data_IF_447547326959
#
_entry.id   IF_447547326959
#
_cell.length_a   1.000
_cell.length_b   1.000
_cell.length_c   1.000
_cell.angle_alpha   90.00
_cell.angle_beta   90.00
_cell.angle_gamma   90.00
#
_symmetry.space_group_name_H-M   'P 1'
#
loop_
_entity.id
_entity.type
_entity.pdbx_description
1 polymer ?
#
# COMPACT_ATOMS: atom_id res chain seq x y z
N UNK A 1 -14.14 11.17 -6.95
CA UNK A 1 -13.85 10.96 -5.84
C UNK A 1 -12.62 10.50 -5.86
N UNK A 2 -11.99 10.95 -4.58
CA UNK A 2 -10.62 10.30 -4.63
C UNK A 2 -10.70 8.88 -3.72
N UNK A 3 -9.96 7.96 -4.18
CA UNK A 3 -9.90 6.58 -3.41
C UNK A 3 -8.75 6.71 -2.42
N UNK A 4 -8.84 5.44 -1.30
CA UNK A 4 -7.34 5.40 -0.87
C UNK A 4 -7.34 3.96 -0.52
N UNK A 5 -6.05 3.38 -0.50
CA UNK A 5 -5.86 1.79 -0.11
C UNK A 5 -4.90 2.51 0.98
N UNK A 6 -5.16 1.50 1.87
CA UNK A 6 -4.48 2.06 3.72
C UNK A 6 -4.30 0.69 3.96
N UNK A 7 -2.86 -0.04 4.32
CA UNK A 7 -1.93 -0.85 4.65
C UNK A 7 -1.71 -0.66 5.86
N UNK A 8 -1.78 -1.50 6.34
CA UNK A 8 -0.64 -1.93 8.02
C UNK A 8 -0.62 -3.26 7.89
N UNK A 9 0.67 -3.27 8.02
CA UNK A 9 1.82 -4.28 7.41
C UNK A 9 2.64 -4.49 8.19
N UNK A 10 3.34 -5.63 8.44
CA UNK A 10 4.32 -6.21 9.44
C UNK A 10 5.32 -6.84 8.38
N UNK A 11 6.71 -6.31 8.47
CA UNK A 11 7.42 -7.20 7.26
C UNK A 11 8.39 -8.14 7.92
N UNK A 12 8.41 -9.07 7.51
CA UNK A 12 9.46 -10.26 8.27
C UNK A 12 10.78 -10.76 7.10
N UNK A 13 10.80 -10.27 5.96
CA UNK A 13 12.05 -10.40 5.10
C UNK A 13 11.91 -9.17 5.09
N UNK A 14 12.79 -7.75 5.34
CA UNK A 14 13.67 -6.75 4.95
C UNK A 14 14.09 -6.55 3.65
N UNK A 15 14.87 -8.10 3.27
CA UNK A 15 15.58 -7.82 1.96
C UNK A 15 14.70 -7.61 0.71
N UNK A 16 13.54 -8.70 0.53
CA UNK A 16 12.53 -8.61 -0.44
C UNK A 16 11.51 -7.91 -0.31
N UNK A 17 11.78 -6.99 0.90
CA UNK A 17 10.64 -5.90 1.32
C UNK A 17 11.22 -4.89 0.47
N UNK A 18 12.33 -4.72 0.81
CA UNK A 18 13.17 -3.74 -0.36
C UNK A 18 13.39 -3.45 -1.33
N UNK A 19 13.46 -4.68 -2.16
CA UNK A 19 13.43 -4.92 -3.51
C UNK A 19 11.97 -4.09 -3.86
N UNK A 20 10.82 -4.81 -2.83
CA UNK A 20 9.34 -4.05 -3.71
C UNK A 20 9.49 -2.69 -3.43
N UNK A 21 9.77 -2.31 -2.71
CA UNK A 21 9.93 -0.88 -2.71
C UNK A 21 10.61 0.10 -3.84
N UNK A 22 11.51 -0.56 -4.55
CA UNK A 22 12.37 -0.04 -5.55
C UNK A 22 11.70 0.07 -6.46
N UNK A 23 10.55 -1.15 -6.76
CA UNK A 23 9.61 -1.28 -8.13
C UNK A 23 8.08 -0.28 -7.82
N UNK A 24 7.49 -0.12 -6.55
CA UNK A 24 6.44 -0.02 -6.64
C UNK A 24 6.16 1.55 -7.22
N UNK A 25 7.11 2.24 -6.59
CA UNK A 25 6.64 3.71 -7.34
C UNK A 25 6.21 3.95 -8.88
N UNK A 26 7.18 3.21 -9.18
CA UNK A 26 6.68 3.18 -11.12
C UNK A 26 5.17 2.24 -11.65
N UNK A 27 4.89 1.47 -10.70
CA UNK A 27 3.51 1.09 -10.86
C UNK A 27 2.51 2.51 -10.62
N UNK A 28 2.93 2.66 -9.59
CA UNK A 28 1.64 3.18 -9.30
C UNK A 28 1.63 4.75 -10.29
N UNK A 29 2.90 5.36 -10.36
CA UNK A 29 2.90 6.34 -11.72
C UNK A 29 1.90 6.24 -12.69
N UNK A 30 1.84 4.67 -13.31
CA UNK A 30 1.59 4.15 -14.06
C UNK A 30 -0.24 4.85 -14.10
N UNK A 31 -1.09 4.51 -13.10
CA UNK A 31 -2.06 4.93 -12.60
C UNK A 31 -2.42 5.83 -11.74
N UNK A 32 -1.55 6.70 -11.79
CA UNK A 32 -1.92 8.13 -11.00
C UNK A 32 -2.11 7.77 -9.61
N UNK A 33 -1.38 6.77 -9.59
CA UNK A 33 -1.82 6.50 -8.06
C UNK A 33 -0.33 7.28 -7.10
N UNK A 34 -0.68 7.72 -5.77
CA UNK A 34 0.57 8.46 -5.03
C UNK A 34 0.41 7.86 -3.38
N UNK A 35 2.19 8.00 -3.17
CA UNK A 35 2.02 7.91 -1.98
C UNK A 35 1.83 8.74 -0.46
N UNK A 36 0.35 8.84 -0.22
CA UNK A 36 -0.23 9.84 0.88
C UNK A 36 0.76 9.61 2.16
N UNK A 37 0.93 8.62 2.79
CA UNK A 37 1.66 8.08 3.84
C UNK A 37 2.70 6.94 3.44
N UNK A 38 3.62 7.16 3.88
CA UNK A 38 4.94 6.40 3.83
C UNK A 38 5.61 5.55 5.00
N UNK A 39 4.78 4.55 5.63
CA UNK A 39 5.81 4.07 6.72
C UNK A 39 5.98 5.50 7.91
N UNK A 40 5.12 6.24 7.72
CA UNK A 40 5.49 7.50 8.77
C UNK A 40 5.80 6.85 10.18
N UNK A 41 5.65 7.77 11.13
CA UNK A 41 5.43 7.61 12.60
C UNK A 41 4.10 7.49 12.84
N UNK A 42 3.79 6.36 14.03
CA UNK A 42 2.39 6.51 14.32
C UNK A 42 2.26 6.42 15.39
N UNK A 43 1.16 7.37 16.33
CA UNK A 43 0.70 6.85 17.34
C UNK A 43 -0.35 6.83 17.76
N UNK A 44 -0.99 5.60 18.64
CA UNK A 44 -2.30 5.22 18.80
C UNK A 44 -2.74 6.22 19.69
N UNK A 45 -3.94 7.16 18.92
CA UNK A 45 -5.26 7.23 20.74
C UNK A 45 -6.01 6.86 21.05
N UNK A 46 -6.87 5.51 20.83
CA UNK A 46 -7.14 5.11 21.25
C UNK A 46 -7.37 3.85 21.26
N UNK A 47 -7.99 2.74 21.82
CA UNK A 47 -8.33 1.33 21.44
C UNK A 47 -6.58 0.16 21.33
N UNK A 48 -6.49 -0.97 21.24
CA UNK A 48 -6.00 -1.68 21.30
C UNK A 48 -5.41 -2.14 20.27
N UNK A 49 -4.73 -0.89 19.18
CA UNK A 49 -4.40 -1.19 17.80
C UNK A 49 -3.06 -1.20 17.83
N UNK A 50 -2.22 -1.84 17.27
CA UNK A 50 -1.11 -1.75 17.13
C UNK A 50 -0.29 -1.95 16.10
N UNK A 51 0.10 -1.10 15.39
CA UNK A 51 0.31 -0.81 13.86
C UNK A 51 1.89 -0.87 13.74
N UNK A 52 2.02 -1.52 12.28
CA UNK A 52 3.06 -2.08 12.36
C UNK A 52 4.01 -0.60 11.46
N UNK A 53 3.44 -0.80 10.18
CA UNK A 53 3.64 0.00 9.00
C UNK A 53 2.73 0.36 8.20
N UNK A 54 2.38 2.16 8.33
CA UNK A 54 1.50 2.24 7.56
C UNK A 54 2.11 2.97 6.25
N UNK A 55 1.36 2.75 5.48
CA UNK A 55 1.14 3.30 4.14
C UNK A 55 -0.34 3.65 3.83
N UNK A 56 -0.28 4.81 3.10
CA UNK A 56 -1.59 4.90 2.48
C UNK A 56 -1.52 5.53 0.92
N UNK A 57 -2.20 4.83 0.41
CA UNK A 57 -1.60 5.71 -1.24
C UNK A 57 -3.47 5.86 -1.84
N UNK A 58 -3.38 7.19 -2.67
CA UNK A 58 -4.01 7.55 -3.15
C UNK A 58 -4.10 7.51 -4.85
N UNK A 59 -5.51 7.42 -5.06
CA UNK A 59 -5.99 7.40 -6.56
C UNK A 59 -7.03 8.04 -7.16
N UNK A 60 -7.16 8.56 -8.11
CA UNK A 60 -8.76 9.53 -9.12
C UNK A 60 -9.37 8.72 -7.98
N UNK A 61 -10.14 7.45 -8.48
CA UNK A 61 -11.51 6.96 -7.70
C UNK A 61 -11.21 5.38 -7.56
N UNK A 62 -11.73 4.39 -7.25
CA UNK A 62 -11.69 3.35 -6.76
C UNK A 62 -11.75 2.29 -7.85
N UNK A 63 -12.21 2.51 -8.86
CA UNK A 63 -11.99 2.17 -10.47
C UNK A 63 -10.30 2.07 -10.38
N UNK A 64 -9.50 3.11 -10.68
CA UNK A 64 -8.79 3.50 -10.79
C UNK A 64 -7.77 2.34 -9.99
N UNK A 65 -7.63 2.70 -8.93
CA UNK A 65 -6.89 1.81 -7.57
C UNK A 65 -7.29 0.45 -7.83
N UNK A 66 -8.24 -0.11 -7.95
CA UNK A 66 -9.05 -1.81 -8.35
C UNK A 66 -7.44 -1.82 -9.69
N UNK A 67 -7.73 -1.34 -10.42
CA UNK A 67 -7.27 -1.14 -12.04
C UNK A 67 -5.27 -1.76 -11.50
N UNK A 68 -4.68 -0.30 -11.04
CA UNK A 68 -3.05 -0.70 -10.09
C UNK A 68 -3.40 -1.73 -9.56
N UNK A 69 -3.62 -2.25 -8.61
CA UNK A 69 -4.16 -3.70 -7.70
C UNK A 69 -4.08 -4.66 -8.93
N UNK A 70 -4.48 -4.82 -9.40
CA UNK A 70 -4.77 -6.00 -10.59
C UNK A 70 -4.04 -6.03 -11.28
N UNK A 71 -3.74 -5.01 -12.00
CA UNK A 71 -2.33 -4.72 -13.37
C UNK A 71 -1.12 -5.80 -13.00
N UNK A 72 -1.03 -6.00 -14.45
CA UNK A 72 0.37 -6.99 -14.95
C UNK A 72 1.32 -5.87 -14.40
N UNK A 73 1.44 -5.13 -13.76
CA UNK A 73 2.63 -4.03 -13.67
C UNK A 73 2.85 -4.37 -12.34
N UNK A 74 1.69 -4.30 -11.23
CA UNK A 74 1.64 -4.77 -9.87
C UNK A 74 2.11 -6.37 -9.73
N UNK A 75 2.20 -6.86 -10.28
CA UNK A 75 1.66 -8.59 -10.61
C UNK A 75 2.80 -9.21 -9.54
N UNK A 76 3.99 -8.92 -9.96
CA UNK A 76 5.20 -9.22 -9.63
C UNK A 76 5.39 -8.54 -8.23
N UNK A 77 4.98 -7.41 -8.17
CA UNK A 77 6.03 -6.59 -6.52
C UNK A 77 4.63 -6.97 -5.82
N UNK A 78 3.49 -7.03 -6.35
CA UNK A 78 2.14 -7.56 -4.99
C UNK A 78 2.51 -9.00 -5.28
N UNK A 79 3.11 -10.21 -5.53
CA UNK A 79 4.13 -11.10 -4.89
C UNK A 79 4.93 -11.46 -4.04
N UNK A 80 6.11 -10.54 -4.22
CA UNK A 80 6.70 -9.91 -3.20
C UNK A 80 6.38 -9.36 -1.93
N UNK A 81 5.71 -8.18 -1.75
CA UNK A 81 4.68 -8.08 -0.82
C UNK A 81 4.18 -8.97 0.44
N UNK A 82 3.74 -9.45 -0.33
CA UNK A 82 2.56 -10.96 0.27
C UNK A 82 3.79 -11.85 0.91
N UNK A 83 4.77 -12.29 0.12
CA UNK A 83 6.02 -13.24 0.20
C UNK A 83 6.80 -12.65 1.98
N UNK A 84 6.78 -10.95 1.92
CA UNK A 84 7.77 -10.52 2.74
C UNK A 84 6.82 -9.78 4.50
N UNK A 85 5.43 -9.91 4.17
CA UNK A 85 5.32 -8.97 5.31
C UNK A 85 4.01 -9.62 5.37
N UNK A 86 2.64 -9.69 6.49
CA UNK A 86 1.07 -10.04 6.34
C UNK A 86 0.55 -8.78 6.86
N UNK A 87 -0.32 -8.39 6.83
CA UNK A 87 -1.52 -7.79 7.80
C UNK A 87 -2.62 -7.66 6.59
N UNK A 88 -2.92 -6.37 6.82
CA UNK A 88 -4.23 -6.24 6.30
C UNK A 88 -3.85 -4.87 4.78
N UNK A 89 -4.91 -4.96 4.10
CA UNK A 89 -5.00 -3.52 2.68
C UNK A 89 -6.55 -3.18 2.44
N UNK A 90 -6.98 -2.09 2.90
CA UNK A 90 -8.14 -1.68 2.74
C UNK A 90 -8.59 -1.17 1.68
N UNK A 91 -9.25 -0.53 0.80
CA UNK A 91 -9.32 0.10 0.10
C UNK A 91 -10.89 0.93 0.40
N UNK A 92 -10.86 2.31 0.17
CA UNK A 92 -11.73 2.93 0.75
C UNK A 92 -12.28 4.48 0.60
N UNK A 93 -13.50 4.69 -0.63
CA UNK A 93 -13.68 5.82 -1.18
C UNK A 93 -13.27 7.25 -0.36
N UNK A 94 -13.03 8.43 -0.92
CA UNK A 94 -12.85 9.28 0.10
C UNK A 94 -13.82 10.29 -0.42
N UNK A 95 -13.90 11.60 0.54
CA UNK A 95 -15.27 12.75 -0.14
C UNK A 95 -14.82 13.58 -1.35
#
# INVERSE_FOLDING_TARGET
MPAYIIVDIEVHDTAVYDEYRKLVGATLQKYDGKFVVRGGKTEVLEGNWNPKRVVVLEFENIARAKQWYDSEEYKVPKQMRMKASKGNLLLVEGV
#
